data_IF_447718387825
#
_entry.id   IF_447718387825
#
_cell.length_a   1.000
_cell.length_b   1.000
_cell.length_c   1.000
_cell.angle_alpha   90.00
_cell.angle_beta   90.00
_cell.angle_gamma   90.00
#
_symmetry.space_group_name_H-M   'P 1'
#
loop_
_entity.id
_entity.type
_entity.pdbx_description
1 polymer ?
#
# COMPACT_ATOMS: atom_id res chain seq x y z
N UNK A 1 -9.13 -1.18 -20.08
CA UNK A 1 -7.45 -2.29 -20.31
C UNK A 1 -6.56 -1.38 -19.07
N UNK A 2 -6.25 -1.88 -18.07
CA UNK A 2 -5.55 -0.78 -16.70
C UNK A 2 -3.81 -0.62 -17.73
N UNK A 3 -3.44 0.39 -16.64
CA UNK A 3 -2.13 0.79 -16.73
C UNK A 3 -1.32 0.94 -15.83
N UNK A 4 0.08 0.35 -15.98
CA UNK A 4 1.05 0.33 -14.67
C UNK A 4 2.19 0.76 -15.16
N UNK A 5 2.83 1.60 -15.05
CA UNK A 5 4.58 2.33 -14.95
C UNK A 5 5.47 1.48 -14.22
N UNK A 6 6.58 0.98 -14.72
CA UNK A 6 7.60 0.74 -14.02
C UNK A 6 8.76 1.38 -14.41
N UNK A 7 9.20 2.21 -13.93
CA UNK A 7 10.61 3.14 -14.04
C UNK A 7 11.42 2.37 -13.01
N UNK A 8 13.03 2.50 -13.61
CA UNK A 8 14.02 2.49 -12.69
C UNK A 8 14.19 3.81 -12.27
N UNK A 9 14.67 3.75 -10.64
CA UNK A 9 14.78 4.42 -9.76
C UNK A 9 15.49 3.99 -8.59
N UNK A 10 16.47 4.67 -8.23
CA UNK A 10 17.53 5.01 -6.83
C UNK A 10 16.47 5.70 -6.02
N UNK A 11 17.02 5.79 -4.59
CA UNK A 11 16.27 6.80 -3.83
C UNK A 11 16.30 8.17 -3.98
N UNK A 12 17.92 8.37 -4.76
CA UNK A 12 18.47 9.54 -5.12
C UNK A 12 17.54 10.24 -6.33
N UNK A 13 17.36 9.35 -7.22
CA UNK A 13 16.25 9.89 -8.40
C UNK A 13 14.84 9.64 -8.65
N UNK A 14 14.45 8.93 -7.20
CA UNK A 14 13.02 9.02 -7.22
C UNK A 14 12.63 10.23 -7.48
N UNK A 15 12.88 11.02 -8.03
CA UNK A 15 11.77 12.21 -8.54
C UNK A 15 11.43 12.13 -9.85
N UNK A 16 12.11 11.63 -10.54
CA UNK A 16 12.12 11.50 -11.90
C UNK A 16 11.06 10.25 -12.21
N UNK A 17 11.14 9.25 -11.41
CA UNK A 17 9.70 8.55 -10.92
C UNK A 17 8.35 8.56 -11.12
N UNK A 18 8.50 9.62 -9.83
CA UNK A 18 7.26 10.63 -9.34
C UNK A 18 6.53 11.32 -10.37
N UNK A 19 6.88 12.39 -11.20
CA UNK A 19 6.90 13.07 -12.28
C UNK A 19 6.30 12.48 -13.02
N UNK A 20 7.30 10.46 -13.55
CA UNK A 20 6.09 10.50 -14.72
C UNK A 20 4.95 9.44 -14.27
N UNK A 21 4.92 9.30 -12.62
CA UNK A 21 3.78 8.72 -12.40
C UNK A 21 2.64 9.79 -12.66
N UNK A 22 2.83 10.73 -12.04
CA UNK A 22 1.84 11.88 -12.40
C UNK A 22 1.53 12.11 -13.90
N UNK A 23 2.18 12.04 -14.65
CA UNK A 23 2.35 12.25 -15.84
C UNK A 23 1.60 11.29 -17.21
N UNK A 24 1.61 10.04 -16.50
CA UNK A 24 0.68 8.49 -16.21
C UNK A 24 -0.72 8.64 -16.25
N UNK A 25 -0.44 8.98 -14.67
CA UNK A 25 -2.01 8.86 -13.79
C UNK A 25 -2.32 10.29 -13.63
N UNK A 26 -2.15 11.50 -14.38
CA UNK A 26 -3.58 12.56 -13.96
C UNK A 26 -4.18 12.80 -12.74
N UNK A 27 -3.47 13.87 -11.88
CA UNK A 27 -5.01 14.14 -10.85
C UNK A 27 -5.24 15.30 -10.74
N UNK A 28 -6.53 15.89 -10.80
CA UNK A 28 -6.73 17.19 -10.27
C UNK A 28 -6.85 17.36 -8.80
N UNK A 29 -5.45 18.00 -8.73
CA UNK A 29 -5.65 18.24 -7.15
C UNK A 29 -5.77 19.74 -6.22
N UNK A 30 -5.64 20.66 -7.56
CA UNK A 30 -6.24 22.24 -7.06
C UNK A 30 -7.16 22.09 -6.30
N UNK A 31 -7.71 22.55 -4.97
CA UNK A 31 -8.79 22.92 -4.49
C UNK A 31 -8.74 21.74 -3.95
N UNK A 32 -8.34 20.40 -3.71
CA UNK A 32 -8.71 19.18 -3.12
C UNK A 32 -7.79 19.09 -1.73
N UNK A 33 -8.45 18.63 -0.88
CA UNK A 33 -8.13 17.69 0.32
C UNK A 33 -7.02 16.16 -0.60
N UNK A 34 -5.99 16.44 -0.13
CA UNK A 34 -4.89 15.55 -0.43
C UNK A 34 -4.43 14.61 1.15
N UNK A 35 -4.73 13.20 0.82
CA UNK A 35 -4.03 12.46 1.67
C UNK A 35 -2.83 11.62 1.22
N UNK A 36 -2.17 11.34 1.58
CA UNK A 36 -0.64 10.68 0.90
C UNK A 36 -0.23 9.98 2.20
N UNK A 37 -0.72 8.77 1.93
CA UNK A 37 -0.29 7.27 2.49
C UNK A 37 0.40 6.59 2.50
N UNK A 38 1.21 6.44 3.34
CA UNK A 38 2.44 5.49 3.29
C UNK A 38 2.40 4.20 3.95
N UNK A 39 3.39 3.40 3.84
CA UNK A 39 3.38 2.21 4.79
C UNK A 39 3.57 2.12 5.69
N UNK A 40 3.57 2.07 7.12
CA UNK A 40 3.90 2.23 8.19
C UNK A 40 3.68 0.95 8.84
N UNK A 41 4.61 0.03 8.99
CA UNK A 41 4.37 -1.02 10.23
C UNK A 41 4.23 -0.62 11.19
N UNK A 42 5.97 0.12 11.47
CA UNK A 42 6.26 -0.22 12.90
C UNK A 42 7.66 1.06 13.04
N UNK A 43 7.68 1.46 14.10
CA UNK A 43 9.02 2.42 14.43
C UNK A 43 10.18 1.16 13.13
N UNK A 44 11.14 2.17 13.08
CA UNK A 44 12.45 1.06 12.29
C UNK A 44 13.04 2.26 11.40
N UNK A 45 14.35 1.56 11.60
CA UNK A 45 15.52 2.17 10.03
C UNK A 45 15.02 2.27 8.87
N UNK A 46 15.14 3.30 7.88
CA UNK A 46 14.62 3.47 6.49
C UNK A 46 15.23 2.19 6.28
N UNK A 47 16.60 1.91 6.12
CA UNK A 47 17.39 0.52 5.35
C UNK A 47 16.90 -0.42 5.64
N UNK A 48 16.19 -0.76 6.95
CA UNK A 48 15.34 -2.23 7.37
C UNK A 48 14.15 -2.62 5.83
N UNK A 49 13.65 -1.30 5.23
CA UNK A 49 12.53 -2.09 4.11
C UNK A 49 11.44 -2.34 4.78
N UNK A 50 11.04 -2.00 6.00
CA UNK A 50 9.91 -2.45 6.45
C UNK A 50 8.64 -1.36 5.99
N UNK A 51 8.73 -0.12 5.82
CA UNK A 51 8.24 0.97 5.92
C UNK A 51 8.33 1.67 4.29
N UNK A 52 7.37 2.46 3.45
CA UNK A 52 7.88 3.31 2.47
C UNK A 52 9.13 4.47 3.02
N UNK A 53 10.18 4.40 2.09
CA UNK A 53 11.16 4.92 2.12
C UNK A 53 10.88 6.37 2.71
N UNK A 54 11.48 7.38 3.23
CA UNK A 54 11.30 8.75 3.44
C UNK A 54 12.01 9.41 2.05
N UNK A 55 12.54 9.14 0.87
CA UNK A 55 12.72 9.72 -0.02
C UNK A 55 11.66 9.72 -1.02
N UNK A 56 10.88 8.61 -1.19
CA UNK A 56 9.62 8.21 -1.93
C UNK A 56 8.18 9.27 -1.67
N UNK A 57 8.45 9.23 0.02
CA UNK A 57 7.38 10.15 0.69
C UNK A 57 7.77 11.70 0.37
N UNK A 58 8.55 12.47 0.63
CA UNK A 58 9.22 13.44 0.05
C UNK A 58 9.38 13.72 -1.22
N UNK A 59 9.59 13.01 -1.81
CA UNK A 59 9.10 13.50 -3.37
C UNK A 59 7.76 13.30 -3.94
N UNK A 60 6.65 12.64 -3.30
CA UNK A 60 5.43 12.72 -3.32
C UNK A 60 4.48 13.65 -2.80
N UNK A 61 4.89 14.41 -1.63
CA UNK A 61 5.14 15.59 -1.07
C UNK A 61 5.37 16.81 -1.97
N UNK A 62 6.09 16.87 -2.10
CA UNK A 62 6.72 18.09 -2.94
C UNK A 62 6.35 17.73 -4.32
N UNK A 63 5.83 17.21 -5.24
CA UNK A 63 4.68 16.82 -6.09
C UNK A 63 4.06 17.51 -5.59
N UNK A 64 2.85 16.80 -5.01
CA UNK A 64 1.67 16.97 -4.55
C UNK A 64 1.28 18.82 -4.50
N UNK A 65 2.25 19.15 -3.56
CA UNK A 65 2.29 20.72 -3.30
C UNK A 65 2.76 21.87 -4.07
N UNK A 66 3.46 21.47 -5.94
CA UNK A 66 3.57 22.16 -6.62
C UNK A 66 2.01 22.07 -7.57
N UNK A 67 0.45 21.56 -6.83
CA UNK A 67 -0.23 21.34 -7.51
C UNK A 67 -1.61 21.97 -7.55
N UNK A 68 -1.15 22.51 -6.32
CA UNK A 68 -2.01 23.75 -5.72
C UNK A 68 -3.46 22.98 -4.49
N UNK A 69 -2.87 21.59 -4.35
CA UNK A 69 -4.35 21.42 -3.05
C UNK A 69 -4.61 22.04 -2.23
N UNK A 70 -5.84 22.60 -1.80
CA UNK A 70 -6.80 23.00 -0.37
C UNK A 70 -5.79 22.62 0.86
N UNK A 71 -5.29 21.40 0.77
CA UNK A 71 -4.83 20.64 2.09
C UNK A 71 -3.90 19.54 1.90
N UNK A 72 -2.98 19.39 2.50
CA UNK A 72 -1.87 17.57 2.39
C UNK A 72 -2.31 17.39 3.61
N UNK A 73 -2.47 16.40 4.03
CA UNK A 73 -2.33 15.12 5.04
C UNK A 73 -1.68 13.84 4.62
N UNK A 74 -0.60 13.89 5.64
CA UNK A 74 0.46 12.22 5.73
C UNK A 74 -0.11 11.67 6.88
N UNK A 75 -0.28 10.57 6.94
CA UNK A 75 -0.61 9.76 7.98
C UNK A 75 -0.56 8.29 7.66
N UNK A 76 -0.83 7.73 8.53
CA UNK A 76 -0.90 5.73 8.25
C UNK A 76 -1.43 5.91 9.70
N UNK A 77 -1.87 4.24 10.01
CA UNK A 77 -1.63 3.67 11.37
C UNK A 77 -1.09 2.44 11.45
N UNK A 78 0.18 2.46 12.05
CA UNK A 78 0.80 1.00 12.32
C UNK A 78 0.18 -0.07 12.94
N UNK A 79 1.16 -0.80 12.90
CA UNK A 79 0.44 -2.14 13.26
C UNK A 79 0.76 -2.20 15.13
N UNK A 80 1.51 -1.36 15.55
CA UNK A 80 1.54 -1.38 16.79
C UNK A 80 0.55 -0.04 17.35
N UNK A 81 0.00 -0.88 18.49
CA UNK A 81 -1.40 0.27 19.04
C UNK A 81 -1.43 0.75 20.41
N UNK A 82 0.41 1.63 20.80
CA UNK A 82 -0.35 2.20 22.18
C UNK A 82 -0.20 3.96 21.52
N UNK A 83 0.05 4.70 22.74
CA UNK A 83 -0.58 5.72 22.78
C UNK A 83 1.12 6.70 22.56
N UNK A 84 0.62 7.34 21.41
CA UNK A 84 2.10 7.89 20.64
C UNK A 84 2.54 7.26 19.96
N UNK A 85 2.32 5.67 19.73
CA UNK A 85 2.88 4.72 18.93
C UNK A 85 3.11 5.16 17.23
N UNK A 86 1.78 6.55 16.90
CA UNK A 86 2.24 6.63 15.00
C UNK A 86 3.35 7.60 15.50
N UNK A 87 2.89 8.70 16.41
CA UNK A 87 4.37 9.86 16.18
C UNK A 87 5.73 8.88 16.43
N UNK A 88 5.82 8.02 17.42
CA UNK A 88 7.34 7.46 17.30
C UNK A 88 7.71 6.81 16.26
N UNK A 89 6.61 5.74 15.47
CA UNK A 89 6.73 4.92 14.46
C UNK A 89 7.25 6.39 13.35
N UNK A 90 6.27 7.16 12.87
CA UNK A 90 7.01 8.40 11.85
C UNK A 90 8.06 8.83 12.56
N UNK A 91 9.00 9.00 13.31
CA UNK A 91 9.30 10.22 13.49
C UNK A 91 11.30 9.15 13.56
N UNK A 92 11.10 7.72 14.24
CA UNK A 92 11.72 6.84 14.19
C UNK A 92 12.70 6.22 12.47
N UNK A 93 11.57 6.21 11.32
CA UNK A 93 11.59 6.11 10.02
C UNK A 93 11.82 7.04 9.44
N UNK A 94 12.13 8.15 9.67
CA UNK A 94 12.62 9.58 9.31
C UNK A 94 10.85 9.97 8.57
N UNK A 95 9.65 9.24 8.15
CA UNK A 95 8.95 9.79 7.57
C UNK A 95 7.93 11.20 7.98
N UNK A 96 8.64 11.61 9.89
CA UNK A 96 8.24 12.74 10.09
C UNK A 96 8.64 13.90 9.39
N UNK A 97 9.98 13.70 9.54
CA UNK A 97 10.40 14.96 8.53
C UNK A 97 10.25 15.03 6.99
N UNK A 98 10.61 13.80 6.44
CA UNK A 98 9.73 13.49 4.93
C UNK A 98 8.29 14.20 4.51
N UNK A 99 7.76 14.26 5.22
CA UNK A 99 6.36 14.78 5.19
C UNK A 99 6.06 16.43 5.52
N UNK A 100 7.59 17.02 5.90
CA UNK A 100 7.68 18.59 5.70
C UNK A 100 6.28 19.25 5.96
N UNK A 101 6.21 18.63 7.48
CA UNK A 101 5.33 19.27 8.35
C UNK A 101 3.54 19.11 8.07
N UNK A 102 3.30 18.00 6.94
CA UNK A 102 2.26 17.96 6.72
C UNK A 102 1.77 16.58 7.48
N UNK A 103 2.59 15.81 8.63
CA UNK A 103 2.04 14.73 9.44
C UNK A 103 1.19 15.26 9.94
N UNK A 104 0.14 14.38 10.29
CA UNK A 104 -1.50 14.31 11.27
C UNK A 104 -1.34 12.69 11.70
N UNK A 105 -1.60 12.48 12.68
CA UNK A 105 -2.05 11.63 13.70
C UNK A 105 -3.24 10.88 13.12
N UNK A 106 -3.52 10.41 11.84
CA UNK A 106 -4.75 9.93 11.25
C UNK A 106 -5.52 9.00 11.98
N UNK A 107 -5.05 8.22 13.30
CA UNK A 107 -5.88 7.21 14.56
C UNK A 107 -6.35 8.11 15.35
N UNK A 108 -6.46 9.45 15.60
CA UNK A 108 -7.25 10.13 16.85
C UNK A 108 -8.48 10.41 16.51
N UNK A 109 -8.79 10.81 15.06
CA UNK A 109 -10.20 10.86 14.42
C UNK A 109 -11.02 10.05 13.46
N UNK A 110 -12.06 9.17 14.20
CA UNK A 110 -12.24 8.28 13.31
C UNK A 110 -14.02 8.37 13.08
N UNK A 111 -14.81 7.56 11.92
CA UNK A 111 -15.99 7.27 11.70
C UNK A 111 -15.54 6.15 11.79
N UNK A 112 -17.26 5.60 12.06
CA UNK A 112 -18.01 4.27 11.73
C UNK A 112 -18.36 3.89 10.61
N UNK A 113 -17.98 3.00 10.28
CA UNK A 113 -18.84 2.31 8.66
C UNK A 113 -18.82 1.45 8.44
N UNK A 114 -19.84 1.00 7.84
CA UNK A 114 -20.77 -0.57 7.74
C UNK A 114 -19.22 -1.59 7.26
N UNK A 115 -19.37 -2.61 7.73
CA UNK A 115 -18.26 -3.75 7.17
C UNK A 115 -19.01 -4.89 6.90
N UNK A 116 -18.40 -6.06 5.80
CA UNK A 116 -18.96 -6.94 5.74
C UNK A 116 -19.90 -7.85 7.50
N UNK A 117 -20.44 -8.32 7.34
CA UNK A 117 -21.40 -8.79 8.52
C UNK A 117 -20.53 -10.47 9.11
N UNK A 118 -19.96 -10.86 8.24
CA UNK A 118 -18.83 -12.00 8.92
C UNK A 118 -17.99 -11.47 9.24
N UNK A 119 -17.27 -10.53 9.09
CA UNK A 119 -16.14 -9.88 10.28
C UNK A 119 -16.94 -8.82 11.54
N UNK A 120 -17.96 -8.38 10.89
CA UNK A 120 -18.20 -6.80 12.04
C UNK A 120 -19.10 -5.83 10.94
N UNK A 121 -20.13 -5.94 11.96
CA UNK A 121 -21.45 -4.98 11.00
C UNK A 121 -20.07 -3.21 11.14
N UNK A 122 -19.77 -3.03 11.86
CA UNK A 122 -18.89 -1.63 11.67
C UNK A 122 -18.03 -1.57 12.00
N UNK A 123 -17.14 -0.60 11.18
CA UNK A 123 -15.34 -0.63 11.60
C UNK A 123 -15.23 0.51 12.09
N UNK A 124 -14.65 1.12 12.81
CA UNK A 124 -13.89 2.63 12.25
C UNK A 124 -12.78 2.76 11.05
N UNK A 125 -12.86 3.84 10.76
CA UNK A 125 -11.63 4.36 9.86
C UNK A 125 -11.58 5.85 10.42
N UNK A 126 -9.94 6.14 10.01
CA UNK A 126 -9.31 7.19 9.97
C UNK A 126 -10.77 8.26 8.84
N UNK A 127 -11.10 9.55 9.98
CA UNK A 127 -11.57 10.11 9.46
C UNK A 127 -11.29 10.88 7.76
N UNK A 128 -9.50 11.07 8.25
CA UNK A 128 -9.42 12.02 7.53
C UNK A 128 -8.96 11.35 5.96
N UNK A 129 -8.98 10.04 5.57
CA UNK A 129 -9.13 8.95 5.09
C UNK A 129 -10.29 9.09 4.02
N UNK A 130 -11.23 8.95 4.97
CA UNK A 130 -12.40 9.15 4.29
C UNK A 130 -13.35 10.41 4.09
N UNK A 131 -12.71 11.37 4.52
CA UNK A 131 -13.05 12.95 3.42
C UNK A 131 -12.22 13.32 3.02
N UNK A 132 -10.94 12.64 2.46
CA UNK A 132 -10.32 13.21 1.57
C UNK A 132 -11.05 12.88 0.27
N UNK A 133 -10.52 13.97 -0.84
CA UNK A 133 -11.01 14.30 -2.26
C UNK A 133 -10.85 13.07 -3.15
N UNK A 134 -9.21 13.05 -2.63
CA UNK A 134 -8.03 12.47 -3.21
C UNK A 134 -7.25 11.69 -2.39
N UNK A 135 -6.69 10.43 -2.47
CA UNK A 135 -5.78 9.33 -1.61
C UNK A 135 -4.81 9.29 -2.29
N UNK A 136 -3.41 9.37 -1.81
CA UNK A 136 -2.32 8.77 -2.73
C UNK A 136 -2.01 7.38 -1.59
N UNK A 137 -1.70 6.57 -2.20
CA UNK A 137 -1.25 5.43 -1.53
C UNK A 137 0.10 5.59 -2.13
N UNK A 138 0.89 5.15 -0.97
CA UNK A 138 2.68 4.78 -1.01
C UNK A 138 2.69 3.45 -0.30
N UNK A 139 2.64 2.21 -0.96
CA UNK A 139 2.50 0.75 -0.71
C UNK A 139 4.83 0.38 -0.76
N UNK A 140 4.88 -0.38 0.48
CA UNK A 140 6.42 -0.78 0.03
C UNK A 140 5.78 -2.65 -0.80
N UNK A 141 6.96 -2.78 -1.49
CA UNK A 141 7.11 -3.92 -2.57
C UNK A 141 7.85 -4.92 -1.37
N UNK A 142 7.09 -5.61 -0.66
CA UNK A 142 7.50 -6.63 0.21
C UNK A 142 6.87 -7.60 0.21
N UNK A 143 7.01 -8.66 0.82
CA UNK A 143 6.29 -10.22 1.05
C UNK A 143 5.67 -10.13 2.51
N UNK A 144 4.56 -10.73 2.42
CA UNK A 144 3.85 -10.70 4.16
C UNK A 144 3.35 -12.32 4.27
N UNK A 145 3.49 -12.70 5.56
CA UNK A 145 2.91 -14.19 5.84
C UNK A 145 1.71 -14.56 5.85
N UNK A 146 0.40 -13.08 5.69
CA UNK A 146 -1.08 -14.31 5.34
C UNK A 146 -1.28 -13.39 4.68
N UNK A 147 -0.88 -12.20 3.84
CA UNK A 147 -1.33 -12.36 2.21
C UNK A 147 -0.60 -12.61 0.90
N UNK A 148 0.79 -13.11 1.32
CA UNK A 148 2.07 -13.45 1.00
C UNK A 148 2.70 -12.21 0.20
N UNK A 149 1.88 -11.04 -0.05
CA UNK A 149 2.77 -9.50 -0.13
C UNK A 149 1.73 -8.91 0.60
N UNK A 150 2.53 -7.61 0.78
CA UNK A 150 1.99 -6.08 1.36
C UNK A 150 2.03 -5.51 -0.51
N UNK A 151 0.72 -5.03 -0.75
CA UNK A 151 0.60 -4.52 -2.23
C UNK A 151 -0.49 -3.35 -2.08
N UNK A 152 -0.84 -2.76 -3.07
CA UNK A 152 -2.15 -1.89 -2.55
C UNK A 152 -2.95 -1.87 -2.05
N UNK A 153 -3.75 -3.35 -2.31
CA UNK A 153 -4.97 -3.79 -1.62
C UNK A 153 -4.34 -3.94 -0.18
N UNK A 154 -3.59 -4.22 0.16
CA UNK A 154 -3.24 -4.76 1.78
C UNK A 154 -2.73 -3.33 2.38
N UNK A 155 -2.40 -2.53 1.83
CA UNK A 155 -1.69 -0.95 2.53
C UNK A 155 -2.98 -0.32 2.68
N UNK A 156 -4.24 -0.22 2.36
CA UNK A 156 -5.44 -0.24 2.98
C UNK A 156 -5.88 -0.44 4.11
N UNK A 157 -5.38 -1.34 4.56
CA UNK A 157 -5.43 -1.77 5.99
C UNK A 157 -5.17 -0.86 7.39
N UNK A 158 -3.97 0.15 6.62
CA UNK A 158 -3.61 0.86 7.67
C UNK A 158 -4.74 2.31 7.70
N UNK A 159 -5.74 1.94 7.14
CA UNK A 159 -6.83 2.98 7.01
C UNK A 159 -7.53 2.90 8.95
N UNK A 160 -7.45 1.81 9.21
CA UNK A 160 -8.04 1.24 10.76
C UNK A 160 -7.29 1.69 11.91
N UNK A 161 -8.12 2.93 12.50
CA UNK A 161 -6.93 2.93 13.96
C UNK A 161 -7.06 2.02 14.36
N UNK A 162 -6.48 2.02 15.70
CA UNK A 162 -5.71 1.94 17.10
C UNK A 162 -6.13 0.03 17.20
N UNK A 163 -6.30 -0.67 18.41
CA UNK A 163 -6.11 -2.03 18.41
C UNK A 163 -7.52 -3.06 17.34
N UNK A 164 -8.14 -2.40 16.87
CA UNK A 164 -9.42 -2.99 16.46
C UNK A 164 -8.95 -3.80 14.90
N UNK A 165 -7.50 -3.16 14.51
CA UNK A 165 -6.42 -4.19 13.30
C UNK A 165 -6.34 -5.63 14.17
N UNK A 166 -5.85 -5.70 15.49
CA UNK A 166 -5.75 -6.99 16.03
C UNK A 166 -6.82 -7.55 16.36
N UNK A 167 -8.07 -7.21 16.29
CA UNK A 167 -9.29 -7.51 16.70
C UNK A 167 -9.98 -8.50 15.18
N UNK A 168 -9.64 -7.63 14.58
CA UNK A 168 -10.05 -7.96 13.24
C UNK A 168 -9.09 -9.06 12.79
N UNK A 169 -7.74 -9.14 12.81
CA UNK A 169 -7.17 -10.11 12.41
C UNK A 169 -7.37 -11.83 13.07
N UNK A 170 -7.77 -11.73 14.81
CA UNK A 170 -9.02 -12.86 15.06
C UNK A 170 -9.71 -13.21 15.15
N UNK A 171 -10.39 -12.32 14.20
CA UNK A 171 -11.88 -12.44 13.68
C UNK A 171 -11.73 -13.35 12.18
N UNK A 172 -10.69 -12.63 11.53
CA UNK A 172 -10.12 -13.47 10.59
C UNK A 172 -10.23 -15.02 10.40
N UNK A 173 -8.83 -15.38 11.53
CA UNK A 173 -8.87 -16.73 11.82
C UNK A 173 -7.46 -17.61 11.32
N UNK A 174 -7.85 -17.11 9.81
CA UNK A 174 -7.21 -18.20 8.55
C UNK A 174 -6.66 -17.02 7.71
N UNK A 175 -5.74 -17.32 7.28
CA UNK A 175 -5.30 -16.51 5.49
C UNK A 175 -6.31 -16.44 4.62
N UNK A 176 -7.26 -17.26 4.09
CA UNK A 176 -8.16 -16.93 2.88
C UNK A 176 -8.66 -16.07 3.48
N UNK A 177 -9.66 -16.11 4.71
CA UNK A 177 -10.43 -15.48 5.61
C UNK A 177 -10.01 -13.51 5.49
N UNK A 178 -8.45 -13.97 6.05
CA UNK A 178 -7.61 -12.18 5.88
C UNK A 178 -7.49 -12.21 4.89
N UNK A 179 -7.34 -12.17 4.15
CA UNK A 179 -7.73 -11.89 2.18
C UNK A 179 -9.32 -11.52 1.87
N UNK A 180 -10.24 -11.81 2.50
CA UNK A 180 -11.66 -11.54 2.38
C UNK A 180 -11.66 -10.34 3.19
N UNK A 181 -11.15 -10.39 4.60
CA UNK A 181 -10.93 -9.17 5.17
C UNK A 181 -10.42 -8.24 4.95
N UNK A 182 -9.31 -8.47 4.21
CA UNK A 182 -8.69 -7.16 3.70
C UNK A 182 -9.31 -6.26 2.80
N UNK A 183 -9.66 -7.36 1.35
CA UNK A 183 -10.40 -6.75 0.47
C UNK A 183 -11.83 -6.38 0.95
N UNK A 184 -12.72 -6.47 2.09
CA UNK A 184 -13.57 -5.47 2.94
C UNK A 184 -13.26 -3.81 2.94
N UNK A 185 -11.88 -3.91 3.42
CA UNK A 185 -11.34 -2.57 4.68
C UNK A 185 -11.33 -2.01 3.29
N UNK A 186 -10.31 -2.53 2.11
CA UNK A 186 -9.89 -1.87 0.87
C UNK A 186 -10.95 -0.72 0.28
N UNK A 187 -12.28 -1.68 -0.07
CA UNK A 187 -13.64 -0.94 -0.69
C UNK A 187 -14.15 -0.08 0.22
N UNK A 188 -14.05 0.04 1.49
CA UNK A 188 -14.39 1.35 2.30
C UNK A 188 -13.80 2.78 2.04
N UNK A 189 -12.67 2.94 0.92
CA UNK A 189 -12.14 4.02 0.68
C UNK A 189 -11.11 3.55 -0.39
N UNK A 190 -11.23 3.65 -1.98
CA UNK A 190 -10.09 2.70 -2.36
C UNK A 190 -9.39 4.16 -2.99
N UNK A 191 -8.20 4.00 -2.67
CA UNK A 191 -7.21 5.11 -3.06
C UNK A 191 -7.44 5.78 -4.63
N UNK A 192 -6.68 6.55 -4.87
CA UNK A 192 -7.21 7.19 -6.33
C UNK A 192 -5.62 7.34 -7.03
N UNK A 193 -4.76 7.01 -6.82
CA UNK A 193 -3.05 6.67 -6.93
C UNK A 193 -2.65 6.16 -6.15
N UNK A 194 -1.65 4.94 -6.68
CA UNK A 194 -0.89 3.88 -5.89
C UNK A 194 0.37 4.24 -6.34
N UNK A 195 1.98 4.72 -6.07
CA UNK A 195 3.16 4.74 -5.72
C UNK A 195 3.35 3.48 -5.21
N UNK A 196 4.51 2.73 -6.06
CA UNK A 196 5.06 1.48 -4.71
C UNK A 196 6.69 2.37 -4.65
N UNK A 197 7.04 1.82 -3.44
CA UNK A 197 8.21 1.86 -3.46
C UNK A 197 8.76 0.33 -3.68
N UNK A 198 9.41 0.34 -4.95
CA UNK A 198 10.06 -0.89 -5.32
C UNK A 198 11.65 -0.72 -5.31
N UNK A 199 12.15 0.21 -4.89
CA UNK A 199 14.26 0.74 -4.84
C UNK A 199 14.67 -0.34 -3.60
N UNK A 200 13.93 -0.67 -2.57
CA UNK A 200 14.88 -1.81 -2.20
C UNK A 200 13.12 -2.14 -1.83
N UNK A 201 13.09 -4.07 -1.89
CA UNK A 201 12.01 -4.34 -1.35
C UNK A 201 12.41 -5.63 -0.40
N UNK A 202 11.43 -6.19 -0.20
CA UNK A 202 11.69 -7.13 1.64
C UNK A 202 11.20 -8.26 0.42
N UNK A 203 11.68 -9.71 0.99
CA UNK A 203 11.38 -10.71 0.61
C UNK A 203 11.23 -12.13 1.71
N UNK A 204 11.37 -13.14 1.41
CA UNK A 204 11.08 -14.32 3.07
C UNK A 204 9.84 -14.27 3.60
N UNK A 205 10.05 -14.21 5.06
CA UNK A 205 8.54 -14.08 5.42
C UNK A 205 8.17 -12.64 5.97
N UNK A 206 7.87 -11.97 5.60
CA UNK A 206 7.87 -10.47 5.67
C UNK A 206 6.40 -11.02 6.62
N UNK A 207 5.55 -9.48 7.01
CA UNK A 207 6.22 -8.36 6.81
C UNK A 207 7.58 -7.60 7.40
N UNK A 208 8.00 -8.33 8.29
CA UNK A 208 9.32 -7.78 9.01
C UNK A 208 10.64 -8.52 8.88
N UNK A 209 10.63 -9.09 7.43
CA UNK A 209 11.89 -10.00 7.31
C UNK A 209 13.15 -8.95 7.27
N UNK A 210 14.45 -9.50 7.52
CA UNK A 210 15.57 -8.98 7.42
C UNK A 210 16.41 -9.32 5.80
N UNK A 211 15.47 -9.94 5.48
CA UNK A 211 15.94 -10.12 3.55
C UNK A 211 15.30 -9.33 3.10
N UNK A 212 16.49 -8.79 2.30
CA UNK A 212 16.15 -7.44 2.13
C UNK A 212 16.90 -7.83 -0.08
N UNK A 213 15.83 -7.07 -0.76
CA UNK A 213 16.04 -7.22 -2.34
C UNK A 213 16.24 -5.70 -3.09
N UNK A 214 17.18 -5.08 -3.74
CA UNK A 214 17.98 -4.43 -4.52
C UNK A 214 16.97 -4.48 -5.58
N UNK A 215 15.88 -4.00 -6.06
CA UNK A 215 15.30 -3.90 -7.38
C UNK A 215 14.94 -2.75 -8.14
N UNK A 216 15.54 -1.86 -7.41
CA UNK A 216 15.55 -0.57 -8.32
C UNK A 216 14.27 0.05 -9.11
N UNK A 217 13.38 0.20 -8.74
CA UNK A 217 12.20 0.53 -9.53
C UNK A 217 10.82 0.96 -8.21
N UNK A 218 10.30 1.97 -9.35
CA UNK A 218 9.33 2.89 -8.69
C UNK A 218 8.07 2.11 -9.73
N UNK A 219 6.74 1.55 -9.30
CA UNK A 219 5.97 1.08 -9.52
C UNK A 219 4.65 2.28 -9.73
N UNK A 220 3.76 2.75 -10.73
CA UNK A 220 2.76 3.27 -10.22
C UNK A 220 0.96 2.64 -11.10
N UNK A 221 -0.10 3.30 -10.61
CA UNK A 221 -1.12 2.82 -10.84
C UNK A 221 -2.46 3.82 -10.62
N UNK A 222 -3.03 4.18 -10.98
CA UNK A 222 -4.73 4.11 -10.84
C UNK A 222 -5.59 3.13 -10.41
N UNK A 223 -5.17 1.88 -10.29
CA UNK A 223 -5.66 0.67 -10.46
C UNK A 223 -5.21 -0.35 -9.72
N UNK A 224 -5.30 -0.65 -8.17
CA UNK A 224 -5.08 -1.68 -7.27
C UNK A 224 -4.86 -3.06 -7.47
N UNK A 225 -5.79 -3.53 -8.47
CA UNK A 225 -6.18 -5.08 -8.86
C UNK A 225 -4.56 -4.86 -9.73
N UNK A 226 -4.30 -3.62 -10.67
CA UNK A 226 -3.52 -4.31 -11.51
C UNK A 226 -2.10 -4.19 -11.61
N UNK A 227 -1.93 -3.51 -10.28
CA UNK A 227 -0.48 -3.28 -9.64
C UNK A 227 0.05 -4.06 -8.81
N UNK A 228 -1.00 -4.84 -8.20
CA UNK A 228 -0.73 -6.02 -7.15
C UNK A 228 -0.35 -7.05 -7.97
N UNK A 229 -1.31 -7.41 -9.38
CA UNK A 229 -0.72 -8.41 -10.22
C UNK A 229 0.26 -8.45 -10.75
N UNK A 230 1.12 -7.05 -11.15
CA UNK A 230 1.92 -6.68 -11.70
C UNK A 230 3.34 -7.43 -10.98
N UNK A 231 2.80 -6.77 -9.56
CA UNK A 231 3.94 -6.93 -8.22
C UNK A 231 3.94 -8.40 -7.99
N UNK A 232 3.15 -9.89 -7.96
CA UNK A 232 2.85 -10.99 -7.95
C UNK A 232 3.71 -11.39 -9.08
N UNK A 233 3.45 -10.86 -10.42
CA UNK A 233 4.73 -11.69 -10.93
C UNK A 233 6.07 -11.02 -11.50
N UNK A 234 6.35 -10.35 -10.97
CA UNK A 234 7.57 -9.94 -10.38
C UNK A 234 8.34 -10.69 -9.11
N UNK A 235 7.44 -10.90 -8.32
CA UNK A 235 8.05 -12.05 -7.34
C UNK A 235 8.14 -13.71 -7.80
N UNK A 236 7.58 -13.84 -8.99
CA UNK A 236 7.77 -14.66 -9.88
C UNK A 236 5.61 -16.15 -9.30
N UNK A 237 5.17 -15.17 -8.97
CA UNK A 237 3.95 -15.25 -8.38
C UNK A 237 3.00 -15.85 -9.81
N UNK A 238 1.71 -16.34 -9.64
CA UNK A 238 0.84 -16.38 -11.00
C UNK A 238 -0.33 -15.32 -10.04
N UNK A 239 -0.58 -14.19 -10.50
CA UNK A 239 -1.60 -13.38 -10.02
C UNK A 239 -2.75 -13.72 -9.61
N UNK A 240 -3.48 -14.79 -10.42
CA UNK A 240 -4.58 -15.56 -10.43
C UNK A 240 -4.67 -16.40 -9.56
N UNK A 241 -3.34 -16.91 -8.79
CA UNK A 241 -3.69 -17.61 -7.24
C UNK A 241 -3.98 -17.09 -6.55
N UNK A 242 -3.79 -15.86 -6.22
CA UNK A 242 -4.20 -14.47 -5.34
C UNK A 242 -5.34 -14.48 -4.90
N UNK A 243 -6.23 -14.99 -4.22
CA UNK A 243 -7.42 -14.83 -3.30
C UNK A 243 -7.57 -13.33 -3.52
N UNK A 244 -7.26 -12.77 -2.74
CA UNK A 244 -7.91 -11.56 -2.91
C UNK A 244 -7.70 -10.57 -4.10
N UNK A 245 -7.11 -11.36 -5.10
CA UNK A 245 -6.69 -10.27 -5.93
C UNK A 245 -8.10 -11.06 -6.99
N UNK A 246 -8.09 -12.16 -6.74
CA UNK A 246 -9.34 -12.69 -8.02
C UNK A 246 -11.08 -11.99 -7.25
N UNK A 247 -10.88 -12.04 -6.05
CA UNK A 247 -11.91 -11.53 -5.14
C UNK A 247 -12.50 -9.72 -5.77
N UNK A 248 -11.26 -9.02 -5.58
CA UNK A 248 -10.84 -8.05 -6.10
C UNK A 248 -11.75 -7.67 -7.76
N UNK A 249 -11.22 -8.57 -8.54
CA UNK A 249 -11.67 -8.60 -9.63
C UNK A 249 -13.24 -9.18 -9.82
N UNK A 250 -13.56 -9.62 -9.34
CA UNK A 250 -15.01 -10.58 -8.91
C UNK A 250 -16.02 -9.32 -8.54
N UNK A 251 -15.49 -8.67 -7.95
CA UNK A 251 -16.13 -7.29 -7.53
C UNK A 251 -15.91 -6.25 -8.23
N UNK A 252 -15.57 -6.12 -9.56
CA UNK A 252 -15.44 -5.39 -10.14
C UNK A 252 -14.41 -3.99 -10.23
N UNK A 253 -13.48 -4.37 -9.27
CA UNK A 253 -12.17 -3.27 -9.00
C UNK A 253 -10.77 -3.33 -10.03
N UNK A 254 -10.82 -4.17 -10.72
CA UNK A 254 -9.65 -4.50 -11.69
C UNK A 254 -10.15 -5.82 -12.04
N UNK A 255 -8.69 -5.69 -12.87
CA UNK A 255 -8.31 -7.14 -13.68
C UNK A 255 -6.85 -7.88 -13.05
N UNK A 256 -6.62 -8.82 -12.89
CA UNK A 256 -5.02 -9.18 -12.24
C UNK A 256 -4.98 -10.13 -13.19
N UNK A 257 -5.52 -10.65 -14.65
CA UNK A 257 -5.05 -10.92 -16.01
C UNK A 257 -4.24 -9.97 -16.79
N UNK A 258 -2.60 -10.47 -17.12
CA UNK A 258 -1.91 -9.85 -17.57
C UNK A 258 -2.09 -9.11 -18.55
N UNK A 259 -2.95 -10.08 -19.36
CA UNK A 259 -2.90 -9.55 -20.84
C UNK A 259 -4.19 -8.33 -20.54
N UNK A 260 -5.13 -8.11 -19.76
CA UNK A 260 -5.62 -6.51 -19.38
C UNK A 260 -4.97 -5.61 -19.07
N UNK A 261 -3.25 -5.40 -18.59
CA UNK A 261 -2.63 -4.83 -18.12
C UNK A 261 -1.59 -4.28 -19.07
N UNK A 262 -1.74 -3.15 -19.39
CA UNK A 262 -0.89 -2.25 -20.13
C UNK A 262 0.70 -1.93 -19.25
N UNK A 263 1.67 -2.53 -19.82
CA UNK A 263 3.10 -2.17 -19.08
C UNK A 263 3.74 -1.26 -19.66
N UNK A 264 4.19 0.18 -19.05
CA UNK A 264 4.74 1.52 -19.62
C UNK A 264 6.08 0.81 -18.81
N UNK A 265 6.83 0.45 -19.46
CA UNK A 265 8.38 -0.28 -18.81
C UNK A 265 9.01 -1.25 -19.36
N UNK A 266 9.41 -2.12 -18.22
CA UNK A 266 9.79 -3.75 -18.81
C UNK A 266 9.59 -4.86 -17.14
N UNK A 267 8.92 -4.96 -17.53
CA UNK A 267 8.19 -6.19 -16.63
C UNK A 267 9.10 -7.07 -16.82
N UNK A 268 9.90 -7.34 -15.69
CA UNK A 268 10.99 -8.57 -15.53
C UNK A 268 10.69 -9.16 -14.43
N UNK A 269 10.41 -10.68 -14.04
CA UNK A 269 10.67 -11.87 -13.09
C UNK A 269 12.06 -11.54 -12.22
N UNK A 270 11.78 -11.06 -10.84
CA UNK A 270 13.01 -10.96 -10.15
C UNK A 270 13.22 -12.01 -9.48
N UNK A 271 14.71 -13.00 -9.84
CA UNK A 271 14.98 -13.92 -10.26
C UNK A 271 15.80 -14.70 -8.63
N UNK A 272 15.15 -15.76 -8.28
CA UNK A 272 15.11 -16.43 -7.01
C UNK A 272 14.50 -15.43 -5.62
N UNK A 273 13.75 -15.03 -5.92
CA UNK A 273 12.60 -14.10 -5.19
C UNK A 273 12.59 -14.55 -4.13
N UNK A 274 12.21 -14.67 -2.63
CA UNK A 274 12.09 -15.63 -1.52
C UNK A 274 10.36 -15.35 -1.03
N UNK A 275 9.72 -15.87 -1.50
CA UNK A 275 8.38 -16.15 -1.39
C UNK A 275 8.07 -16.15 0.78
N UNK A 276 7.07 -15.85 1.10
CA UNK A 276 6.70 -16.51 2.29
C UNK A 276 6.69 -17.74 2.50
N UNK A 277 6.58 -18.32 3.52
CA UNK A 277 5.79 -19.62 4.27
C UNK A 277 4.42 -19.43 3.53
N UNK A 278 4.01 -20.23 2.34
CA UNK A 278 2.99 -19.76 2.18
C UNK A 278 1.14 -21.01 3.04
N UNK A 279 0.72 -20.39 3.92
CA UNK A 279 -0.34 -21.31 4.48
C UNK A 279 -0.97 -21.78 3.09
N UNK A 280 -1.28 -23.11 2.81
CA UNK A 280 -1.75 -23.38 2.03
C UNK A 280 -3.38 -23.36 1.44
N UNK A 281 -3.75 -22.71 2.35
CA UNK A 281 -5.15 -21.64 1.98
C UNK A 281 -4.67 -20.17 1.11
N UNK A 282 -3.83 -19.77 1.95
CA UNK A 282 -3.50 -18.35 0.62
C UNK A 282 -3.31 -18.25 -0.91
N UNK A 283 -3.27 -19.38 -1.13
CA UNK A 283 -2.85 -19.42 -2.70
C UNK A 283 -3.78 -20.83 -3.04
N UNK A 284 -4.84 -20.55 -4.30
CA UNK A 284 -5.45 -21.47 -4.93
C UNK A 284 -5.05 -22.16 -5.49
N UNK A 285 -4.92 -23.56 -5.00
CA UNK A 285 -4.70 -24.57 -6.10
C UNK A 285 -5.50 -24.78 -7.26
N UNK A 286 -5.01 -24.64 -8.38
CA UNK A 286 -5.57 -24.68 -9.74
C UNK A 286 -6.06 -26.16 -9.95
#
# INVERSE_FOLDING_TARGET
MHQVMIHPSTYDTVRAAIDRAFDLFPQKLEDKKVVIKPNVLRGSEAAEGIVTHPAVLAAVVDKVQTMGPASIVVGDNPGLFSYGANEAAFEQTGLMAAARGRYRNIGLDAVSLPLHPDFMETVNVSRAIVEADIVISLPKFKTHGLTVMTGAIKNSYGILPGAQKARLHKIAGNPSRFHDLVLEVFKLRVPDLFIVDAVVGMEGNGPASPELREIGLILAADNAVAIDAVMAAMMGLDPGRLRFLQNAADAGLGSWKMADIRIDGKLKKIKNFKLPPLGGEAIQDN
#
